data_IF_543017268985
#
_entry.id   IF_543017268985
#
_cell.length_a   1.000
_cell.length_b   1.000
_cell.length_c   1.000
_cell.angle_alpha   90.00
_cell.angle_beta   90.00
_cell.angle_gamma   90.00
#
_symmetry.space_group_name_H-M   'P 1'
#
loop_
_entity.id
_entity.type
_entity.pdbx_description
1 polymer ?
#
# COMPACT_ATOMS: atom_id res chain seq x y z
N UNK A 1 33.74 21.39 -32.22
CA UNK A 1 32.37 20.79 -33.25
C UNK A 1 31.51 22.56 -33.99
N UNK A 2 31.70 21.40 -35.62
CA UNK A 2 31.07 22.48 -36.51
C UNK A 2 29.62 22.88 -36.66
N UNK A 3 29.11 23.52 -36.98
CA UNK A 3 28.03 23.91 -37.34
C UNK A 3 27.12 23.00 -38.03
N UNK A 4 27.30 22.21 -38.54
CA UNK A 4 26.50 21.09 -39.39
C UNK A 4 26.85 20.00 -37.74
N UNK A 5 27.65 19.53 -37.27
CA UNK A 5 27.58 18.52 -36.10
C UNK A 5 26.68 18.46 -35.24
N UNK A 6 26.30 20.10 -34.69
CA UNK A 6 25.59 20.41 -33.85
C UNK A 6 23.97 20.55 -34.54
N UNK A 7 23.96 20.72 -36.14
CA UNK A 7 22.33 20.98 -36.72
C UNK A 7 21.98 19.65 -36.71
N UNK A 8 23.13 18.37 -36.90
CA UNK A 8 22.62 16.91 -36.36
C UNK A 8 22.23 16.10 -35.29
N UNK A 9 22.49 16.72 -34.45
CA UNK A 9 22.81 16.51 -33.33
C UNK A 9 21.36 16.71 -32.41
N UNK A 10 20.82 18.20 -32.60
CA UNK A 10 19.64 18.92 -32.42
C UNK A 10 18.44 18.23 -33.13
N UNK A 11 18.54 17.71 -34.63
CA UNK A 11 17.45 16.71 -35.34
C UNK A 11 17.68 15.33 -34.81
N UNK A 12 18.37 14.58 -33.68
CA UNK A 12 18.66 13.15 -33.28
C UNK A 12 17.96 13.21 -32.08
N UNK A 13 17.77 14.66 -31.37
CA UNK A 13 17.86 14.95 -30.05
C UNK A 13 15.88 15.06 -30.10
N UNK A 14 15.42 16.13 -30.91
CA UNK A 14 14.29 16.28 -31.76
C UNK A 14 13.61 15.14 -32.29
N UNK A 15 14.06 13.99 -32.84
CA UNK A 15 13.32 12.85 -33.26
C UNK A 15 13.50 11.82 -31.91
N UNK A 16 14.25 12.08 -30.81
CA UNK A 16 13.57 10.96 -29.58
C UNK A 16 12.79 11.36 -29.26
N UNK A 17 12.78 13.31 -28.63
CA UNK A 17 11.47 13.36 -28.23
C UNK A 17 10.15 13.51 -28.75
N UNK A 18 10.42 13.21 -30.47
CA UNK A 18 8.98 13.21 -31.29
C UNK A 18 9.00 11.50 -30.49
N UNK A 19 9.64 10.84 -31.20
CA UNK A 19 9.36 9.46 -30.58
C UNK A 19 8.89 9.02 -29.27
N UNK A 20 9.65 10.06 -28.16
CA UNK A 20 8.97 9.71 -27.08
C UNK A 20 7.56 9.92 -26.70
N UNK A 21 6.93 11.42 -27.55
CA UNK A 21 6.13 11.76 -27.38
C UNK A 21 4.69 10.93 -28.57
N UNK A 22 4.95 10.02 -29.15
CA UNK A 22 4.27 8.76 -29.91
C UNK A 22 4.15 7.62 -29.01
N UNK A 23 5.37 7.82 -28.30
CA UNK A 23 5.08 6.55 -27.59
C UNK A 23 3.96 6.64 -25.97
N UNK A 24 3.78 7.99 -25.77
CA UNK A 24 3.54 9.07 -24.21
C UNK A 24 1.58 9.07 -25.25
N UNK A 25 1.05 9.37 -26.58
CA UNK A 25 0.14 9.62 -27.20
C UNK A 25 -0.82 8.40 -27.36
N UNK A 26 -0.58 7.09 -27.20
CA UNK A 26 -1.40 6.16 -27.41
C UNK A 26 -2.04 5.68 -26.26
N UNK A 27 -2.57 6.68 -25.57
CA UNK A 27 -3.84 6.38 -24.08
C UNK A 27 -4.04 4.86 -24.87
N UNK A 28 -4.33 3.92 -23.74
CA UNK A 28 -5.26 3.00 -24.38
C UNK A 28 -6.43 2.56 -24.18
N UNK A 29 -6.78 2.06 -24.82
CA UNK A 29 -8.40 2.27 -25.04
C UNK A 29 -9.32 1.44 -23.47
N UNK A 30 -10.05 2.82 -23.33
CA UNK A 30 -11.05 2.60 -21.69
C UNK A 30 -11.45 1.32 -21.19
N UNK A 31 -11.04 0.66 -20.49
CA UNK A 31 -11.53 -0.52 -20.22
C UNK A 31 -12.54 -0.74 -19.25
N UNK A 32 -14.03 -0.90 -20.06
CA UNK A 32 -15.51 -0.46 -19.42
C UNK A 32 -15.84 -0.80 -18.51
N UNK A 33 -15.32 -2.13 -18.00
CA UNK A 33 -16.08 -3.28 -17.19
C UNK A 33 -15.21 -3.30 -16.12
N UNK A 34 -13.90 -3.51 -15.58
CA UNK A 34 -12.75 -3.43 -14.56
C UNK A 34 -12.70 -2.06 -13.90
N UNK A 35 -12.15 -2.37 -12.54
CA UNK A 35 -11.56 -1.16 -11.53
C UNK A 35 -10.27 -1.63 -11.47
N UNK A 36 -9.60 -0.47 -11.49
CA UNK A 36 -8.01 -0.60 -10.45
C UNK A 36 -8.51 0.08 -9.03
N UNK A 37 -7.41 -0.46 -8.61
CA UNK A 37 -7.06 0.30 -6.83
C UNK A 37 -5.90 1.13 -6.83
N UNK A 38 -5.91 1.50 -6.53
CA UNK A 38 -4.48 2.61 -5.83
C UNK A 38 -4.49 2.69 -4.16
N UNK A 39 -3.21 1.87 -4.31
CA UNK A 39 -2.96 2.42 -2.43
C UNK A 39 -1.61 3.12 -2.17
N UNK A 40 -2.18 4.16 -0.98
CA UNK A 40 -1.23 5.14 -0.57
C UNK A 40 -0.17 4.72 0.14
N UNK A 41 1.23 4.76 0.34
CA UNK A 41 2.40 4.60 1.30
C UNK A 41 1.54 5.09 2.89
N UNK A 42 2.41 4.70 3.71
CA UNK A 42 2.38 5.14 4.84
C UNK A 42 2.57 4.29 6.47
N UNK A 43 3.58 2.89 5.91
CA UNK A 43 4.08 2.62 7.26
C UNK A 43 2.43 1.39 7.84
N UNK A 44 2.99 1.45 9.15
CA UNK A 44 1.78 0.92 9.67
C UNK A 44 0.00 1.22 9.72
N UNK A 45 -0.34 2.59 9.22
CA UNK A 45 -1.27 3.35 8.31
C UNK A 45 -1.38 2.30 7.34
N UNK A 46 -0.82 0.89 6.87
CA UNK A 46 -1.38 0.39 6.15
C UNK A 46 -2.45 -0.75 6.16
N UNK A 47 -2.28 -0.82 7.38
CA UNK A 47 -3.58 -1.43 8.26
C UNK A 47 -4.71 -1.24 7.75
N UNK A 48 -5.29 -0.12 7.73
CA UNK A 48 -6.25 1.02 7.26
C UNK A 48 -6.72 -0.11 6.00
N UNK A 49 -5.92 0.03 4.95
CA UNK A 49 -6.12 -0.42 3.36
C UNK A 49 -6.47 -2.51 3.96
N UNK A 50 -6.42 -3.02 4.69
CA UNK A 50 -7.19 -4.33 5.28
C UNK A 50 -8.77 -4.68 5.24
N UNK A 51 -8.82 -3.48 5.74
CA UNK A 51 -10.35 -2.89 6.05
C UNK A 51 -11.19 -2.35 4.48
N UNK A 52 -9.88 -1.61 3.91
CA UNK A 52 -10.96 -1.16 2.17
C UNK A 52 -10.57 -2.61 1.69
N UNK A 53 -9.96 -3.47 1.78
CA UNK A 53 -9.93 -4.50 1.13
C UNK A 53 -10.65 -5.75 1.45
N UNK A 54 -11.16 -5.52 2.33
CA UNK A 54 -12.37 -6.58 3.06
C UNK A 54 -13.44 -5.91 2.52
N UNK A 55 -13.82 -4.95 2.57
CA UNK A 55 -15.04 -3.91 2.45
C UNK A 55 -15.33 -4.03 0.68
N UNK A 56 -14.71 -3.93 0.42
CA UNK A 56 -14.53 -4.21 -1.84
C UNK A 56 -14.99 -5.49 -2.00
N UNK A 57 -14.31 -6.57 -1.28
CA UNK A 57 -14.20 -7.63 -1.74
C UNK A 57 -16.00 -8.14 -1.19
N UNK A 58 -16.42 -7.58 0.12
CA UNK A 58 -17.68 -8.44 0.52
C UNK A 58 -18.36 -7.27 -0.77
N UNK A 59 -18.36 -6.78 -0.91
CA UNK A 59 -19.78 -5.78 -2.06
C UNK A 59 -19.35 -6.13 -3.54
N UNK A 60 -18.06 -7.53 -3.79
CA UNK A 60 -18.08 -7.93 -5.24
C UNK A 60 -17.32 -7.12 -5.99
N UNK A 61 -16.64 -6.18 -5.77
CA UNK A 61 -15.74 -4.70 -6.46
C UNK A 61 -14.53 -5.31 -7.24
N UNK A 62 -14.02 -6.41 -5.82
CA UNK A 62 -12.74 -7.00 -6.05
C UNK A 62 -12.35 -8.05 -6.92
N UNK A 63 -13.50 -8.76 -7.40
CA UNK A 63 -13.89 -10.01 -8.37
C UNK A 63 -13.70 -8.91 -9.83
N UNK A 64 -13.90 -7.64 -10.06
CA UNK A 64 -13.77 -6.51 -11.18
C UNK A 64 -12.12 -6.10 -11.27
N UNK A 65 -11.24 -6.18 -10.07
CA UNK A 65 -10.44 -5.35 -10.16
C UNK A 65 -9.32 -6.02 -10.86
N UNK A 66 -8.43 -5.36 -11.85
CA UNK A 66 -7.48 -6.11 -12.97
C UNK A 66 -6.14 -5.57 -12.89
N UNK A 67 -6.02 -4.11 -12.10
CA UNK A 67 -5.00 -3.83 -11.74
C UNK A 67 -4.95 -3.16 -10.25
N UNK A 68 -3.84 -2.96 -9.65
CA UNK A 68 -3.34 -2.52 -8.72
C UNK A 68 -1.77 -1.60 -8.64
N UNK A 69 -2.03 -0.35 -8.18
CA UNK A 69 -0.68 0.51 -7.87
C UNK A 69 -0.54 0.83 -5.97
N UNK A 70 0.70 0.35 -6.27
CA UNK A 70 0.95 1.29 -4.99
C UNK A 70 2.21 1.35 -4.21
N UNK A 71 2.10 1.85 -3.50
CA UNK A 71 3.79 3.22 -2.78
C UNK A 71 4.24 2.30 -1.43
N UNK A 72 5.42 2.15 -0.87
CA UNK A 72 5.67 1.88 0.10
C UNK A 72 4.80 0.32 1.07
N UNK A 73 4.17 0.62 1.50
CA UNK A 73 3.38 -0.11 2.55
C UNK A 73 2.14 -0.58 1.24
N UNK A 74 1.65 0.57 0.78
CA UNK A 74 0.93 0.12 -0.44
C UNK A 74 1.23 -0.97 -1.65
N UNK A 75 2.51 -0.82 -1.56
CA UNK A 75 3.09 -1.69 -2.48
C UNK A 75 3.09 -3.15 -2.06
N UNK A 76 3.61 -3.39 -0.83
CA UNK A 76 3.49 -4.46 -0.02
C UNK A 76 1.80 -5.21 0.03
N UNK A 77 1.23 -4.30 0.39
CA UNK A 77 -0.03 -4.88 0.14
C UNK A 77 -1.32 -5.16 -1.06
N UNK A 78 -0.68 -4.42 -2.56
CA UNK A 78 -0.63 -4.48 -3.41
C UNK A 78 -0.42 -6.52 -3.87
N UNK A 79 0.66 -6.47 -3.60
CA UNK A 79 1.30 -8.00 -3.80
C UNK A 79 0.39 -8.84 -2.84
N UNK A 80 0.24 -8.80 -1.71
CA UNK A 80 -0.52 -9.51 -1.32
C UNK A 80 -2.07 -8.99 -0.91
N UNK A 81 -2.46 -8.75 -1.77
CA UNK A 81 -4.18 -8.22 -2.03
C UNK A 81 -4.48 -9.21 -3.48
N UNK A 82 -3.19 -8.85 -4.40
CA UNK A 82 -3.54 -9.82 -4.95
C UNK A 82 -3.33 -11.87 -5.31
N UNK A 83 -2.62 -12.00 -3.86
CA UNK A 83 -2.34 -13.29 -4.14
C UNK A 83 -3.68 -13.83 -2.95
N UNK A 84 -4.09 -13.01 -1.99
CA UNK A 84 -4.53 -13.45 -0.65
C UNK A 84 -6.16 -12.85 -1.17
N UNK A 85 -6.79 -13.96 0.20
CA UNK A 85 -8.16 -13.37 0.62
C UNK A 85 -7.87 -12.47 1.45
N UNK A 86 -8.75 -12.00 2.40
CA UNK A 86 -9.13 -10.88 2.73
C UNK A 86 -8.55 -11.47 4.75
N UNK A 87 -8.96 -12.62 4.71
CA UNK A 87 -8.76 -13.71 5.98
C UNK A 87 -7.22 -13.89 6.00
N UNK A 88 -6.67 -14.06 5.00
CA UNK A 88 -5.35 -14.35 4.86
C UNK A 88 -4.59 -13.19 4.68
N UNK A 89 -4.90 -11.84 4.38
CA UNK A 89 -3.94 -10.73 4.12
C UNK A 89 -4.21 -10.10 5.94
N UNK A 90 -5.00 -10.76 6.60
CA UNK A 90 -4.98 -10.46 7.85
C UNK A 90 -4.59 -11.07 8.88
N UNK A 91 -4.37 -12.63 7.97
CA UNK A 91 -3.31 -13.35 9.13
C UNK A 91 -1.38 -13.03 8.51
N UNK A 92 -1.28 -12.47 7.49
CA UNK A 92 -0.10 -11.71 7.04
C UNK A 92 0.25 -10.69 8.02
N UNK A 93 -0.69 -9.84 8.51
CA UNK A 93 -0.66 -8.44 9.03
C UNK A 93 -0.42 -9.00 10.22
N UNK A 94 -1.21 -9.88 11.36
CA UNK A 94 -0.69 -10.36 12.50
C UNK A 94 0.86 -10.95 12.38
N UNK A 95 1.30 -11.25 11.59
CA UNK A 95 2.93 -11.60 11.87
C UNK A 95 3.52 -10.26 11.62
N UNK A 96 3.24 -9.21 11.33
CA UNK A 96 3.92 -7.36 10.88
C UNK A 96 4.15 -6.84 12.18
N UNK A 97 4.79 -7.01 12.70
CA UNK A 97 5.50 -6.23 14.56
C UNK A 97 6.27 -5.31 14.27
N UNK A 98 6.85 -4.80 15.18
CA UNK A 98 7.82 -3.88 15.01
C UNK A 98 8.83 -4.54 15.05
N UNK A 99 9.12 -5.53 14.88
CA UNK A 99 10.98 -6.17 15.21
C UNK A 99 10.65 -6.83 13.82
N UNK A 100 9.71 -6.95 12.61
CA UNK A 100 9.70 -7.74 11.35
C UNK A 100 10.06 -6.53 10.17
N UNK A 101 9.53 -5.16 10.84
CA UNK A 101 9.95 -3.81 10.21
C UNK A 101 11.09 -3.33 10.31
N UNK A 102 11.77 -3.38 11.77
CA UNK A 102 12.40 -2.52 12.18
C UNK A 102 13.78 -3.36 13.11
N UNK A 103 14.22 -4.98 12.06
CA UNK A 103 15.16 -5.70 12.38
C UNK A 103 16.48 -5.05 12.66
N UNK A 104 17.39 -4.23 13.33
CA UNK A 104 18.65 -3.80 13.22
C UNK A 104 19.51 -4.54 12.90
N UNK A 105 20.39 -4.66 11.80
CA UNK A 105 21.58 -5.49 11.75
C UNK A 105 22.56 -5.12 11.63
N UNK A 106 23.17 -5.09 13.07
CA UNK A 106 24.85 -4.56 13.57
C UNK A 106 25.53 -4.22 12.65
N UNK A 107 25.88 -5.02 11.43
CA UNK A 107 26.66 -5.44 10.66
C UNK A 107 26.77 -4.21 9.41
N UNK A 108 25.48 -3.99 9.20
CA UNK A 108 25.04 -2.47 8.64
C UNK A 108 25.66 -1.35 9.07
N UNK A 109 25.21 -1.34 10.39
CA UNK A 109 25.69 -0.30 10.86
C UNK A 109 27.53 0.21 10.18
N UNK A 110 27.70 -0.50 9.35
CA UNK A 110 29.40 -0.57 9.95
C UNK A 110 29.93 0.12 7.66
N UNK A 111 28.56 -0.30 6.98
CA UNK A 111 28.93 -0.43 6.08
C UNK A 111 28.68 1.39 5.30
N UNK A 112 29.65 1.38 3.97
CA UNK A 112 29.58 3.11 4.04
C UNK A 112 28.03 3.05 2.71
N UNK A 113 26.87 2.55 3.09
CA UNK A 113 25.92 3.16 2.82
C UNK A 113 24.91 3.34 3.47
N UNK A 114 24.34 4.49 3.76
CA UNK A 114 23.60 4.93 4.98
C UNK A 114 22.43 3.74 5.32
N UNK A 115 22.30 3.23 6.18
CA UNK A 115 20.89 2.18 6.43
C UNK A 115 21.78 0.79 7.69
N UNK A 116 20.62 0.87 8.37
CA UNK A 116 21.01 0.15 9.24
C UNK A 116 19.64 -1.08 9.90
N UNK A 117 18.33 -1.16 8.59
CA UNK A 117 17.47 -2.11 8.91
C UNK A 117 17.95 -2.95 8.61
N UNK A 118 17.57 -4.46 8.52
CA UNK A 118 17.59 -6.25 7.80
C UNK A 118 16.15 -5.57 6.92
N UNK A 119 15.82 -6.55 6.48
CA UNK A 119 14.72 -6.86 5.50
C UNK A 119 14.70 -8.10 5.43
N UNK A 120 15.33 -9.06 6.19
CA UNK A 120 15.22 -10.77 6.25
C UNK A 120 14.05 -10.48 6.67
N UNK A 121 13.48 -10.59 7.60
CA UNK A 121 11.80 -10.79 8.57
C UNK A 121 10.80 -10.79 7.18
N UNK A 122 10.96 -9.25 6.66
CA UNK A 122 10.04 -8.92 5.66
C UNK A 122 9.87 -9.90 4.75
N UNK A 123 11.31 -10.16 3.82
CA UNK A 123 11.34 -10.99 2.55
C UNK A 123 10.77 -12.46 3.10
N UNK A 124 10.82 -12.99 4.39
CA UNK A 124 10.72 -14.39 4.66
C UNK A 124 8.86 -13.73 4.98
N UNK A 125 8.05 -12.79 5.61
CA UNK A 125 6.92 -12.86 5.48
C UNK A 125 6.37 -13.00 3.82
N UNK A 126 6.84 -12.16 2.73
CA UNK A 126 6.57 -12.39 1.50
C UNK A 126 6.90 -13.62 0.96
N UNK A 127 7.51 -14.39 1.30
CA UNK A 127 8.11 -16.04 0.89
C UNK A 127 6.57 -16.83 1.24
N UNK A 128 6.07 -16.63 2.90
CA UNK A 128 5.21 -17.26 3.17
C UNK A 128 3.55 -17.13 2.62
N UNK A 129 3.40 -15.65 2.36
CA UNK A 129 2.37 -15.50 1.74
C UNK A 129 2.66 -14.82 0.62
N UNK A 130 2.94 -14.96 -0.40
CA UNK A 130 3.18 -14.32 -1.62
C UNK A 130 3.14 -15.86 -2.60
N UNK A 131 2.38 -15.66 -3.70
CA UNK A 131 2.46 -16.42 -4.91
C UNK A 131 2.86 -15.69 -5.97
N UNK A 132 3.82 -16.00 -6.34
CA UNK A 132 4.82 -15.47 -7.05
C UNK A 132 4.48 -15.66 -8.36
N UNK A 133 4.17 -16.92 -8.93
CA UNK A 133 3.83 -17.28 -10.02
C UNK A 133 2.54 -16.73 -10.78
N UNK A 134 1.79 -16.39 -9.63
CA UNK A 134 -0.04 -15.48 -9.71
C UNK A 134 0.37 -14.02 -10.24
N UNK A 135 1.59 -13.79 -9.67
CA UNK A 135 2.09 -12.37 -9.73
C UNK A 135 2.30 -12.12 -10.78
N UNK A 136 3.66 -13.01 -11.35
CA UNK A 136 4.13 -12.86 -12.70
C UNK A 136 2.64 -13.40 -13.74
N UNK A 137 1.82 -14.16 -13.67
CA UNK A 137 1.61 -14.28 -14.92
C UNK A 137 0.25 -12.95 -15.16
N UNK A 138 0.48 -12.30 -14.81
CA UNK A 138 -0.65 -10.71 -14.53
C UNK A 138 -2.05 -10.53 -14.73
N UNK A 139 -2.43 -11.75 -13.69
CA UNK A 139 -3.98 -11.94 -13.84
C UNK A 139 -4.23 -10.87 -13.37
N UNK A 140 -3.89 -9.99 -12.41
CA UNK A 140 -3.93 -8.40 -11.53
C UNK A 140 -2.66 -8.02 -11.95
N UNK A 141 -2.50 -7.08 -12.32
CA UNK A 141 -1.57 -6.27 -13.35
C UNK A 141 -1.15 -5.16 -12.03
N UNK A 142 0.23 -5.20 -11.19
CA UNK A 142 1.04 -4.71 -10.38
C UNK A 142 1.57 -3.55 -10.84
N UNK A 143 1.25 -2.62 -10.60
CA UNK A 143 2.42 -1.19 -10.19
C UNK A 143 2.85 -1.07 -9.11
N UNK A 144 4.28 -0.91 -8.56
CA UNK A 144 4.94 -0.33 -7.61
C UNK A 144 5.76 0.98 -7.96
N UNK A 145 5.37 2.08 -7.15
CA UNK A 145 5.98 3.47 -7.49
C UNK A 145 7.38 3.16 -6.24
N UNK A 146 8.37 3.47 -7.23
CA UNK A 146 9.88 3.42 -6.25
C UNK A 146 10.50 4.74 -6.76
N UNK A 147 11.25 5.54 -6.17
CA UNK A 147 12.12 6.59 -6.54
C UNK A 147 13.38 6.90 -6.60
N UNK A 148 14.08 6.92 -7.74
CA UNK A 148 15.69 7.06 -7.92
C UNK A 148 16.51 8.24 -6.84
N UNK A 149 17.01 7.40 -6.20
CA UNK A 149 18.06 8.25 -5.13
C UNK A 149 19.26 8.71 -5.74
N UNK A 150 19.27 9.94 -5.48
CA UNK A 150 20.28 11.20 -6.14
C UNK A 150 20.78 11.94 -5.00
N UNK A 151 21.85 12.29 -4.99
CA UNK A 151 22.66 13.14 -4.28
C UNK A 151 21.84 14.49 -3.56
N UNK A 152 21.18 14.55 -4.88
CA UNK A 152 20.34 15.96 -5.01
C UNK A 152 18.96 15.34 -4.01
N UNK A 153 18.24 14.15 -3.55
CA UNK A 153 17.29 13.64 -3.00
C UNK A 153 16.42 13.23 -4.19
N UNK A 154 15.00 12.40 -3.66
CA UNK A 154 14.61 11.85 -4.80
C UNK A 154 14.24 12.50 -5.87
N UNK A 155 14.25 11.93 -7.03
CA UNK A 155 13.75 12.49 -8.39
C UNK A 155 12.37 11.93 -8.89
N UNK A 156 11.77 11.83 -9.80
CA UNK A 156 10.46 11.28 -10.45
C UNK A 156 10.32 10.01 -9.90
N UNK A 157 8.89 9.73 -9.91
CA UNK A 157 8.79 8.11 -9.23
C UNK A 157 8.51 7.70 -10.61
N UNK A 158 9.04 6.65 -10.70
CA UNK A 158 8.93 5.48 -11.36
C UNK A 158 7.82 4.17 -11.29
N UNK A 159 6.99 4.08 -12.13
CA UNK A 159 5.69 2.93 -11.63
C UNK A 159 6.03 1.58 -12.51
N UNK A 160 6.99 0.53 -11.93
CA UNK A 160 7.31 -0.65 -12.47
C UNK A 160 5.94 -1.52 -11.96
N UNK A 161 5.83 -1.74 -13.36
CA UNK A 161 5.00 -3.10 -13.62
C UNK A 161 5.57 -4.29 -13.66
N UNK A 162 4.84 -4.98 -12.70
CA UNK A 162 5.32 -6.66 -12.26
C UNK A 162 5.13 -7.81 -13.02
N UNK A 163 4.52 -7.48 -13.77
CA UNK A 163 4.12 -8.28 -14.96
C UNK A 163 5.61 -9.14 -15.08
N UNK A 164 5.31 -10.68 -15.97
CA UNK A 164 6.37 -11.54 -15.81
C UNK A 164 7.96 -11.03 -15.51
N UNK A 165 8.06 -10.48 -14.07
CA UNK A 165 9.05 -11.13 -13.61
C UNK A 165 9.03 -11.96 -12.49
N UNK A 166 10.14 -12.57 -12.40
CA UNK A 166 10.86 -13.63 -11.34
C UNK A 166 10.53 -12.79 -9.52
N UNK A 167 10.75 -14.29 -8.69
CA UNK A 167 10.51 -13.46 -7.47
C UNK A 167 11.41 -12.72 -7.03
N UNK A 168 12.91 -12.64 -7.55
CA UNK A 168 13.92 -11.87 -6.86
C UNK A 168 13.71 -10.32 -7.92
N UNK A 169 13.42 -10.16 -8.81
CA UNK A 169 13.14 -8.91 -9.23
C UNK A 169 12.24 -8.15 -8.64
N UNK A 170 10.64 -9.17 -8.21
CA UNK A 170 9.38 -8.91 -7.48
C UNK A 170 9.81 -8.12 -6.02
N UNK A 171 10.52 -8.45 -5.81
CA UNK A 171 10.86 -8.68 -4.22
C UNK A 171 11.72 -7.52 -4.30
N UNK A 172 12.72 -7.19 -5.18
CA UNK A 172 13.54 -5.94 -5.78
C UNK A 172 13.26 -4.81 -5.32
N UNK A 173 11.62 -4.61 -6.44
CA UNK A 173 11.36 -3.79 -6.91
C UNK A 173 10.38 -3.34 -5.91
N UNK A 174 8.91 -4.44 -5.00
CA UNK A 174 8.69 -3.97 -3.58
C UNK A 174 9.88 -3.76 -2.92
N UNK A 175 10.33 -4.14 -2.44
CA UNK A 175 11.67 -3.52 -1.11
C UNK A 175 12.40 -2.45 -1.59
N UNK A 176 12.33 -1.90 -2.59
CA UNK A 176 12.74 -0.42 -3.00
C UNK A 176 11.71 0.52 -2.98
N UNK A 177 10.67 -0.16 -3.11
CA UNK A 177 9.53 0.84 -3.00
C UNK A 177 9.15 1.06 -1.55
N UNK A 178 9.56 0.37 -0.47
CA UNK A 178 9.14 0.63 0.88
C UNK A 178 10.62 1.32 1.46
N UNK A 179 11.60 1.10 0.34
CA UNK A 179 12.95 1.63 1.58
C UNK A 179 12.94 3.41 1.84
N UNK A 180 12.51 3.53 3.28
CA UNK A 180 12.73 4.83 3.46
C UNK A 180 14.06 5.34 4.10
N UNK A 181 14.60 6.30 3.59
CA UNK A 181 16.31 6.33 3.41
C UNK A 181 16.58 6.83 4.81
N UNK A 182 17.81 6.58 4.96
CA UNK A 182 18.02 6.44 6.26
C UNK A 182 17.67 4.99 7.48
N UNK A 183 17.20 4.87 7.20
CA UNK A 183 16.49 3.34 8.02
C UNK A 183 16.76 2.03 7.30
N UNK A 184 16.79 2.12 5.78
CA UNK A 184 17.50 1.21 4.68
C UNK A 184 18.14 1.42 4.11
N UNK A 185 18.93 0.63 3.93
CA UNK A 185 19.94 1.10 2.23
C UNK A 185 19.41 0.87 0.54
N UNK A 186 19.78 1.96 0.18
CA UNK A 186 19.00 2.12 -0.98
C UNK A 186 18.83 0.55 -2.03
N UNK A 187 18.02 0.59 -2.93
CA UNK A 187 18.10 -1.04 -3.53
C UNK A 187 18.83 -0.54 -4.98
N UNK A 188 19.39 -1.22 -5.38
CA UNK A 188 20.00 -1.50 -7.03
C UNK A 188 18.88 -1.82 -7.47
N UNK A 189 18.35 -1.43 -8.73
CA UNK A 189 17.57 -2.00 -9.66
C UNK A 189 18.05 -1.36 -11.07
N UNK A 190 17.92 -2.36 -11.70
CA UNK A 190 18.99 -1.86 -13.59
C UNK A 190 19.53 -0.92 -13.09
N UNK A 191 20.82 -0.96 -12.29
CA UNK A 191 22.30 -0.66 -12.66
C UNK A 191 21.88 0.94 -11.58
N UNK A 192 20.70 1.50 -11.48
CA UNK A 192 20.16 2.90 -10.26
C UNK A 192 19.80 2.08 -9.14
N UNK A 193 20.17 3.04 -8.09
CA UNK A 193 19.78 3.20 -6.50
C UNK A 193 18.31 3.79 -6.51
N UNK A 194 17.57 3.09 -5.79
CA UNK A 194 16.04 3.69 -5.61
C UNK A 194 15.93 3.63 -4.05
N UNK A 195 14.68 4.14 -3.67
CA UNK A 195 14.18 4.53 -1.86
C UNK A 195 12.77 3.94 -2.50
N UNK A 196 12.28 4.75 -1.41
CA UNK A 196 10.85 5.08 -1.02
C UNK A 196 9.80 5.99 -1.69
N UNK A 197 9.19 5.00 -3.12
CA UNK A 197 8.47 6.02 -3.77
C UNK A 197 7.52 7.00 -3.24
N UNK A 198 7.39 6.82 -1.91
CA UNK A 198 6.39 8.09 -1.12
C UNK A 198 6.88 9.44 -1.17
N UNK A 199 8.74 9.37 -1.46
CA UNK A 199 9.49 10.74 -1.43
C UNK A 199 9.27 11.69 -3.48
N UNK A 200 8.33 10.61 -4.12
CA UNK A 200 7.85 11.46 -5.33
C UNK A 200 6.64 11.30 -5.45
N UNK A 201 6.19 10.16 -5.83
CA UNK A 201 4.50 10.05 -5.62
C UNK A 201 4.24 8.87 -4.70
N UNK A 202 2.99 9.65 -3.60
CA UNK A 202 2.46 8.75 -2.78
C UNK A 202 1.11 7.97 -2.75
N UNK A 203 0.82 8.94 -3.71
CA UNK A 203 -0.14 7.71 -4.32
C UNK A 203 -0.63 7.63 -5.82
N UNK A 204 0.06 6.47 -6.18
CA UNK A 204 0.52 6.07 -7.72
C UNK A 204 -0.68 6.21 -8.76
N UNK A 205 -1.58 7.24 -9.27
CA UNK A 205 -2.93 6.69 -9.69
C UNK A 205 -2.58 6.65 -11.24
N UNK A 206 -1.28 7.44 -11.48
CA UNK A 206 -0.80 7.50 -12.65
C UNK A 206 -0.76 6.85 -13.51
N UNK A 207 0.04 5.55 -13.41
CA UNK A 207 0.31 4.36 -13.98
C UNK A 207 -0.94 3.26 -14.30
N UNK A 208 -2.15 3.46 -13.37
CA UNK A 208 -3.50 2.83 -13.74
C UNK A 208 -4.03 3.42 -14.69
N UNK A 209 -3.93 5.10 -14.76
CA UNK A 209 -4.50 6.12 -15.60
C UNK A 209 -4.11 5.68 -17.06
N UNK A 210 -2.67 6.19 -17.01
CA UNK A 210 -2.20 5.58 -18.20
C UNK A 210 -2.21 4.14 -19.14
N UNK A 211 -2.29 3.27 -18.25
CA UNK A 211 -2.64 1.81 -18.71
C UNK A 211 -4.39 1.67 -19.49
N UNK A 212 -5.00 2.59 -19.13
CA UNK A 212 -6.29 2.94 -19.78
C UNK A 212 -7.87 2.75 -18.79
N UNK A 213 -6.80 1.90 -17.60
CA UNK A 213 -8.17 2.37 -16.73
C UNK A 213 -8.92 3.81 -16.24
N UNK A 214 -10.51 3.33 -15.95
CA UNK A 214 -11.08 4.81 -15.78
C UNK A 214 -11.89 4.78 -14.64
N UNK A 215 -12.28 3.60 -14.27
CA UNK A 215 -12.90 3.23 -12.71
C UNK A 215 -11.73 2.78 -11.88
N UNK A 216 -11.26 4.16 -11.04
CA UNK A 216 -10.06 3.85 -9.74
C UNK A 216 -10.41 3.86 -8.71
N UNK A 217 -10.53 3.17 -8.08
CA UNK A 217 -10.62 3.45 -6.92
C UNK A 217 -8.96 3.86 -6.14
N UNK A 218 -9.51 5.03 -5.19
CA UNK A 218 -7.91 5.56 -4.42
C UNK A 218 -7.97 5.34 -2.95
N UNK A 219 -7.12 4.28 -2.34
CA UNK A 219 -7.32 4.33 -0.97
C UNK A 219 -5.67 5.54 -0.63
N UNK A 220 -5.87 6.25 0.16
CA UNK A 220 -4.95 7.26 1.01
C UNK A 220 -4.94 6.67 2.20
N UNK A 221 -4.01 7.07 3.21
CA UNK A 221 -3.67 7.11 4.37
C UNK A 221 -3.52 8.36 5.43
N UNK A 222 -3.53 9.54 4.22
CA UNK A 222 -3.69 10.72 5.32
C UNK A 222 -4.30 11.86 4.57
N UNK A 223 -5.54 12.26 5.09
CA UNK A 223 -6.23 13.61 4.77
C UNK A 223 -5.82 14.61 4.19
N UNK A 224 -4.69 15.30 4.94
CA UNK A 224 -4.24 16.36 4.75
C UNK A 224 -3.02 16.13 3.83
N UNK A 225 -2.76 15.12 2.99
CA UNK A 225 -1.73 15.01 1.90
C UNK A 225 -2.72 14.08 0.90
N UNK A 226 -3.76 14.36 0.39
CA UNK A 226 -5.11 13.92 -0.78
C UNK A 226 -4.05 14.52 -2.28
N UNK A 227 -3.93 13.55 -3.08
CA UNK A 227 -3.54 13.68 -4.31
C UNK A 227 -5.05 14.68 -4.95
N UNK A 228 -4.27 15.17 -5.70
CA UNK A 228 -5.11 16.03 -6.49
C UNK A 228 -5.55 15.61 -8.27
N UNK A 229 -6.90 15.40 -8.23
CA UNK A 229 -7.18 14.22 -8.78
C UNK A 229 -7.77 14.92 -10.21
N UNK A 230 -7.50 15.90 -10.19
CA UNK A 230 -8.30 17.27 -11.62
C UNK A 230 -7.79 16.99 -12.77
N UNK A 231 -6.57 16.29 -12.82
CA UNK A 231 -5.78 16.16 -14.00
C UNK A 231 -6.72 14.40 -14.74
N UNK A 232 -7.58 14.14 -13.92
CA UNK A 232 -8.01 12.36 -14.39
C UNK A 232 -9.54 12.51 -14.87
N UNK A 233 -9.66 13.95 -15.34
CA UNK A 233 -11.32 14.53 -15.39
C UNK A 233 -12.23 13.63 -16.07
N UNK A 234 -11.64 12.98 -17.22
CA UNK A 234 -12.31 11.54 -17.87
C UNK A 234 -12.33 10.26 -17.09
N UNK A 235 -11.86 10.32 -15.92
CA UNK A 235 -11.78 8.99 -15.10
C UNK A 235 -13.00 8.99 -13.40
N UNK A 236 -14.18 8.14 -13.68
CA UNK A 236 -14.60 8.02 -12.55
C UNK A 236 -13.78 7.52 -11.47
N UNK A 237 -13.52 8.25 -10.25
CA UNK A 237 -12.52 8.05 -9.41
C UNK A 237 -13.21 8.31 -7.88
N UNK A 238 -13.45 6.98 -6.93
CA UNK A 238 -13.87 7.06 -5.93
C UNK A 238 -12.50 6.66 -4.88
N UNK A 239 -12.84 7.91 -3.82
CA UNK A 239 -11.77 8.19 -3.16
C UNK A 239 -12.17 7.31 -1.44
N UNK A 240 -10.82 7.15 -1.35
CA UNK A 240 -11.05 6.29 -0.14
C UNK A 240 -10.21 7.06 0.76
N UNK A 241 -10.22 7.54 2.18
CA UNK A 241 -9.53 8.31 2.87
C UNK A 241 -9.90 8.21 4.53
N UNK A 242 -9.23 8.07 5.65
CA UNK A 242 -9.41 8.12 6.97
C UNK A 242 -10.37 9.10 7.44
N UNK A 243 -11.63 8.86 8.02
CA UNK A 243 -12.60 9.55 8.65
C UNK A 243 -11.99 10.09 9.75
N UNK A 244 -11.07 9.58 10.47
CA UNK A 244 -9.98 10.49 11.33
C UNK A 244 -8.71 9.91 11.11
N UNK A 245 -7.81 10.72 11.68
CA UNK A 245 -6.32 10.88 11.94
C UNK A 245 -5.73 9.33 11.93
N UNK A 246 -4.64 8.61 11.28
CA UNK A 246 -4.31 7.18 11.66
C UNK A 246 -2.96 7.64 13.01
N UNK A 247 -3.00 8.51 13.08
CA UNK A 247 -1.23 9.40 13.71
C UNK A 247 0.20 9.75 12.57
N UNK A 248 0.55 10.18 13.58
CA UNK A 248 1.77 10.95 12.61
C UNK A 248 3.01 9.85 12.43
N UNK A 249 4.40 10.82 12.54
CA UNK A 249 5.32 9.39 12.10
C UNK A 249 5.33 8.47 13.08
N UNK A 250 5.17 9.12 14.55
CA UNK A 250 5.57 7.29 15.75
C UNK A 250 4.15 6.91 15.70
N UNK A 251 3.31 7.54 16.28
CA UNK A 251 1.73 6.67 16.57
C UNK A 251 1.06 6.22 15.29
N UNK A 252 1.41 6.85 14.08
CA UNK A 252 1.22 6.28 12.84
C UNK A 252 1.77 5.28 12.03
N UNK A 253 3.08 5.98 11.36
CA UNK A 253 3.97 5.00 10.36
C UNK A 253 4.96 4.04 11.13
N UNK A 254 5.26 4.31 12.42
CA UNK A 254 5.96 3.17 12.96
C UNK A 254 5.29 2.57 13.94
N UNK A 255 3.96 2.64 13.63
CA UNK A 255 3.34 1.97 14.77
C UNK A 255 2.65 0.59 14.47
N UNK A 256 3.21 -0.42 14.85
CA UNK A 256 2.30 -2.20 13.92
C UNK A 256 1.85 -2.44 15.65
N UNK A 257 1.38 -1.78 16.28
CA UNK A 257 0.56 -2.59 17.67
C UNK A 257 -0.50 -3.44 16.74
N UNK A 258 -0.62 -4.44 17.68
CA UNK A 258 -2.15 -5.06 17.44
C UNK A 258 -3.21 -4.12 17.28
N UNK A 259 -3.62 -3.83 18.69
CA UNK A 259 -4.74 -2.21 18.34
C UNK A 259 -4.68 -1.76 17.37
N UNK A 260 -3.84 -1.03 17.06
CA UNK A 260 -3.62 0.05 15.93
C UNK A 260 -3.92 -0.71 14.65
N UNK A 261 -3.33 -2.37 14.39
CA UNK A 261 -3.51 -2.56 13.12
C UNK A 261 -5.24 -3.14 13.15
N UNK A 262 -5.74 -3.35 14.09
CA UNK A 262 -7.00 -3.90 14.31
C UNK A 262 -8.09 -2.13 14.23
N UNK A 263 -7.93 -1.29 14.82
CA UNK A 263 -8.59 -0.27 15.21
C UNK A 263 -8.57 0.17 13.72
N UNK A 264 -7.62 0.57 12.93
CA UNK A 264 -7.47 0.74 11.51
C UNK A 264 -7.80 0.06 10.39
N UNK A 265 -8.00 -1.61 10.53
CA UNK A 265 -8.48 -2.57 9.54
C UNK A 265 -10.02 -1.63 9.80
N UNK A 266 -10.57 -1.88 11.14
CA UNK A 266 -12.05 -1.69 11.38
C UNK A 266 -12.44 -0.08 10.80
N UNK A 267 -12.05 0.88 10.67
CA UNK A 267 -11.96 1.70 9.93
C UNK A 267 -12.11 2.03 8.91
N UNK A 268 -11.16 1.38 8.11
CA UNK A 268 -10.85 1.04 6.99
C UNK A 268 -12.53 0.62 6.05
N UNK A 269 -12.69 -0.29 6.49
CA UNK A 269 -13.91 -1.15 6.90
C UNK A 269 -15.14 -0.45 6.32
N UNK A 270 -15.64 0.64 7.82
CA UNK A 270 -16.42 1.18 8.07
C UNK A 270 -16.39 2.62 6.60
N UNK A 271 -15.02 3.21 6.80
CA UNK A 271 -15.08 4.73 5.50
C UNK A 271 -15.40 3.91 4.75
N UNK A 272 -14.70 2.72 3.66
CA UNK A 272 -15.01 2.07 2.64
C UNK A 272 -16.44 1.82 2.46
N UNK A 273 -17.49 1.42 3.21
CA UNK A 273 -18.49 0.74 3.58
C UNK A 273 -19.88 2.52 3.37
N UNK A 274 -18.75 3.33 3.72
CA UNK A 274 -19.43 4.78 3.47
C UNK A 274 -19.51 5.36 2.00
N UNK A 275 -18.27 4.89 2.20
CA UNK A 275 -17.85 5.84 0.62
C UNK A 275 -18.95 4.96 -1.02
N UNK A 276 -18.52 3.66 -0.82
CA UNK A 276 -19.36 2.71 -1.57
C UNK A 276 -20.77 3.16 -1.92
N UNK A 277 -21.66 3.34 -0.03
CA UNK A 277 -23.09 3.70 -0.18
C UNK A 277 -22.91 5.01 -0.98
N UNK A 278 -22.18 6.11 -0.78
CA UNK A 278 -22.03 7.60 -1.70
C UNK A 278 -22.31 7.68 -3.02
N UNK A 279 -20.91 6.68 -3.15
CA UNK A 279 -20.64 6.32 -4.58
C UNK A 279 -21.53 5.63 -5.62
N UNK A 280 -22.29 4.94 -5.35
CA UNK A 280 -23.49 3.96 -5.78
C UNK A 280 -24.46 3.97 -5.80
N UNK A 281 -25.00 3.99 -4.21
CA UNK A 281 -26.56 4.54 -4.35
C UNK A 281 -26.80 6.01 -4.42
N UNK A 282 -26.21 6.65 -4.29
CA UNK A 282 -26.18 8.28 -4.77
C UNK A 282 -27.19 8.30 -3.37
N UNK A 283 -27.96 8.24 -1.90
CA UNK A 283 -28.97 8.60 -1.17
C UNK A 283 -28.71 9.70 -0.90
N UNK A 284 -29.52 10.80 -0.98
CA UNK A 284 -29.12 11.88 -0.57
C UNK A 284 -29.38 12.02 0.91
N UNK A 285 -30.17 11.44 1.46
CA UNK A 285 -31.09 11.74 3.15
C UNK A 285 -29.55 11.01 3.99
N UNK A 286 -29.31 9.46 3.57
CA UNK A 286 -27.45 9.44 3.72
C UNK A 286 -26.71 10.11 3.87
N UNK A 287 -26.09 10.54 2.67
CA UNK A 287 -24.92 11.80 2.16
C UNK A 287 -25.07 12.78 3.05
N UNK A 288 -26.46 13.56 3.56
CA UNK A 288 -27.12 14.60 4.29
C UNK A 288 -26.56 14.13 5.96
N UNK A 289 -26.65 13.27 6.25
CA UNK A 289 -26.22 12.61 7.57
C UNK A 289 -25.05 11.75 8.01
N UNK A 290 -24.35 12.22 6.76
CA UNK A 290 -22.61 11.17 7.10
C UNK A 290 -22.07 11.51 8.11
N UNK A 291 -22.02 12.33 8.74
CA UNK A 291 -21.25 12.93 10.01
C UNK A 291 -21.99 12.08 11.20
N UNK A 292 -23.31 11.84 10.94
CA UNK A 292 -23.76 11.09 12.19
C UNK A 292 -23.83 9.97 12.29
N UNK A 293 -23.48 9.19 10.69
CA UNK A 293 -23.05 7.68 10.71
C UNK A 293 -21.66 7.71 10.96
N UNK A 294 -20.59 8.44 10.57
CA UNK A 294 -19.56 8.37 11.03
C UNK A 294 -18.77 8.23 12.65
N UNK A 295 -19.44 9.22 12.90
CA UNK A 295 -19.82 9.59 14.49
C UNK A 295 -20.00 7.96 15.72
N UNK A 296 -21.15 7.19 14.56
CA UNK A 296 -21.74 5.87 15.52
C UNK A 296 -20.56 4.87 14.88
N UNK A 297 -20.00 4.89 14.04
CA UNK A 297 -19.00 4.00 13.31
C UNK A 297 -18.31 3.95 14.30
N UNK A 298 -17.57 5.72 14.67
CA UNK A 298 -16.08 5.47 15.31
C UNK A 298 -16.95 4.64 16.79
N UNK A 299 -17.74 5.01 17.31
CA UNK A 299 -18.33 4.80 18.78
C UNK A 299 -18.28 3.11 18.80
N UNK A 300 -18.80 2.54 17.96
CA UNK A 300 -19.32 0.88 17.71
C UNK A 300 -17.55 0.52 17.89
N UNK A 301 -16.61 1.27 17.09
CA UNK A 301 -15.45 0.48 17.11
C UNK A 301 -14.67 0.54 18.24
N UNK A 302 -14.99 1.68 19.24
CA UNK A 302 -14.24 1.61 20.03
C UNK A 302 -15.07 1.09 21.57
N UNK A 303 -16.10 0.65 20.77
CA UNK A 303 -16.46 -0.10 21.90
C UNK A 303 -16.09 -1.86 21.75
N UNK A 304 -16.51 -2.18 20.60
CA UNK A 304 -16.05 -3.59 20.37
C UNK A 304 -14.25 -3.43 20.58
N UNK A 305 -13.30 -2.61 20.32
CA UNK A 305 -11.81 -2.74 20.94
C UNK A 305 -11.89 -2.96 22.30
N UNK A 306 -13.01 -2.31 23.21
CA UNK A 306 -12.79 -2.28 24.55
C UNK A 306 -13.67 -3.70 25.50
N UNK A 307 -14.44 -4.14 24.35
CA UNK A 307 -14.83 -5.41 24.59
C UNK A 307 -14.16 -6.89 24.96
N UNK A 308 -13.51 -6.88 23.54
CA UNK A 308 -11.91 -7.48 22.87
C UNK A 308 -11.16 -7.16 24.47
N UNK A 309 -10.91 -6.25 24.47
CA UNK A 309 -9.50 -6.19 25.87
C UNK A 309 -10.31 -6.45 26.69
N UNK A 310 -11.07 -6.30 27.20
CA UNK A 310 -11.76 -6.71 28.26
C UNK A 310 -11.73 -8.40 28.45
N UNK A 311 -12.35 -9.24 26.77
CA UNK A 311 -12.34 -10.17 26.95
C UNK A 311 -10.57 -10.72 26.94
N UNK A 312 -9.95 -10.43 26.26
CA UNK A 312 -8.12 -11.06 26.46
C UNK A 312 -7.88 -11.04 28.22
N UNK A 313 -8.08 -9.96 28.50
CA UNK A 313 -7.83 -9.91 30.29
C UNK A 313 -8.49 -10.83 30.74
N UNK A 314 -9.71 -11.23 30.96
CA UNK A 314 -10.12 -12.82 31.26
C UNK A 314 -9.50 -13.76 31.00
N UNK A 315 -9.40 -13.98 29.37
CA UNK A 315 -8.81 -15.16 28.75
C UNK A 315 -7.29 -15.32 29.70
N UNK A 316 -6.49 -14.26 29.61
CA UNK A 316 -4.95 -14.04 30.25
C UNK A 316 -5.28 -14.64 31.27
N UNK A 317 -6.39 -13.99 32.47
CA UNK A 317 -6.61 -14.18 33.81
C UNK A 317 -7.06 -16.03 34.17
N UNK A 318 -7.71 -16.22 33.33
CA UNK A 318 -8.10 -17.71 33.36
C UNK A 318 -6.48 -18.45 32.86
N UNK A 319 -6.13 -18.46 31.99
CA UNK A 319 -5.01 -19.38 31.48
C UNK A 319 -3.66 -19.04 32.58
N UNK A 320 -3.78 -17.52 33.96
CA UNK A 320 -2.95 -17.33 34.81
C UNK A 320 -3.28 -18.55 36.20
N UNK A 321 -4.63 -18.65 36.40
CA UNK A 321 -5.07 -19.75 37.17
C UNK A 321 -4.72 -20.79 37.19
N UNK A 322 -5.01 -21.20 35.54
CA UNK A 322 -4.78 -22.98 35.22
C UNK A 322 -3.58 -23.21 35.19
N UNK A 323 -2.70 -22.47 35.00
CA UNK A 323 -1.22 -22.08 35.04
C UNK A 323 -0.76 -22.35 36.97
N UNK A 324 -1.20 -21.73 37.61
CA UNK A 324 -1.31 -22.01 39.33
C UNK A 324 -1.53 -23.38 39.55
N UNK A 325 -3.00 -23.79 38.99
CA UNK A 325 -3.04 -25.24 39.19
C UNK A 325 -2.44 -25.87 39.00
N UNK A 326 -2.33 -26.46 37.78
CA UNK A 326 -1.26 -27.07 37.19
C UNK A 326 0.30 -27.13 38.41
N UNK A 327 0.98 -26.00 38.49
CA UNK A 327 1.69 -26.20 39.42
C UNK A 327 1.41 -26.31 41.00
N UNK A 328 0.21 -26.55 41.31
CA UNK A 328 0.23 -27.24 42.77
C UNK A 328 -0.26 -28.16 42.66
N UNK A 329 -0.64 -29.25 41.27
CA UNK A 329 -1.18 -30.80 41.33
C UNK A 329 -2.49 -30.59 41.64
N UNK A 330 -3.30 -29.35 41.44
CA UNK A 330 -5.10 -29.45 41.20
C UNK A 330 -5.26 -29.43 39.96
N UNK A 331 -5.27 -30.73 39.10
CA UNK A 331 -6.21 -30.63 38.15
C UNK A 331 -7.66 -31.39 38.50
N UNK A 332 -8.71 -30.86 37.77
CA UNK A 332 -9.92 -31.16 37.56
C UNK A 332 -10.23 -32.77 36.94
#
# INVERSE_FOLDING_TARGET
MNRDEIAAKIAELESIIQSGKEKTDKAAEPQSDTYALCLGGGGGKGAYQLGVYRALAEYGIMDKVSAISGTSIGAINAVLFACNSPDRSDEAWKQIHFETVFDVDPELMFNDKPGFMSRREMLKLMEDYLDYDKLSDGGIKIFASIAECTPDGPRTAEYVDLTGMDKNEINTVVMASSTLPFLYESVTYNGREYCDGGLADNVPIQPLYDSGYRHIIVCGLNQKSKKDISSYGDADIMEIYPSVSLGDLIDGTLNFSADSVKFRSLLGYRDTMRALKVHFEHDPDYIAAIDHYRDIDLADIKAQMSMDAADSSVKNTIGNIDRILGKLGIDE
#
